data_IF_352762777896
#
_entry.id   IF_352762777896
#
_cell.length_a   1.000
_cell.length_b   1.000
_cell.length_c   1.000
_cell.angle_alpha   90.00
_cell.angle_beta   90.00
_cell.angle_gamma   90.00
#
_symmetry.space_group_name_H-M   'P 1'
#
loop_
_entity.id
_entity.type
_entity.pdbx_description
1 polymer ?
#
# COMPACT_ATOMS: atom_id res chain seq x y z
N UNK A 1 83.63 29.01 -38.20
CA UNK A 1 83.89 30.01 -36.78
C UNK A 1 82.36 30.69 -36.29
N UNK A 2 82.49 30.04 -34.98
CA UNK A 2 81.99 30.77 -33.37
C UNK A 2 81.29 32.38 -34.09
N UNK A 3 80.65 33.02 -33.24
CA UNK A 3 79.90 32.48 -31.85
C UNK A 3 79.01 33.78 -31.78
N UNK A 4 77.33 32.62 -31.13
CA UNK A 4 76.47 33.67 -30.15
C UNK A 4 76.39 34.96 -29.88
N UNK A 5 75.88 35.91 -29.78
CA UNK A 5 75.06 36.57 -28.59
C UNK A 5 74.00 37.67 -28.79
N UNK A 6 73.13 37.32 -28.06
CA UNK A 6 71.70 37.87 -26.83
C UNK A 6 71.49 39.85 -27.27
N UNK A 7 70.27 39.67 -27.41
CA UNK A 7 69.67 40.27 -26.64
C UNK A 7 68.23 40.66 -27.42
N UNK A 8 67.15 39.79 -26.90
CA UNK A 8 66.09 40.14 -26.23
C UNK A 8 65.14 41.73 -26.28
N UNK A 9 64.03 41.77 -26.51
CA UNK A 9 63.07 42.29 -25.90
C UNK A 9 61.32 42.40 -26.93
N UNK A 10 60.72 42.29 -25.80
CA UNK A 10 58.84 43.04 -26.41
C UNK A 10 58.64 42.19 -27.63
N UNK A 11 57.45 41.64 -27.38
CA UNK A 11 55.80 41.88 -27.06
C UNK A 11 55.34 41.20 -26.42
N UNK A 12 54.87 40.98 -25.50
CA UNK A 12 53.67 39.90 -24.64
C UNK A 12 52.58 40.84 -23.86
N UNK A 13 51.76 41.44 -24.57
CA UNK A 13 50.44 42.06 -23.65
C UNK A 13 49.06 42.15 -24.66
N UNK A 14 48.30 41.94 -24.31
CA UNK A 14 47.01 41.48 -25.08
C UNK A 14 46.59 39.80 -25.09
N UNK A 15 46.21 38.91 -24.00
CA UNK A 15 44.55 38.06 -23.91
C UNK A 15 44.59 37.95 -22.45
N UNK A 16 44.12 38.95 -21.71
CA UNK A 16 44.11 38.70 -20.18
C UNK A 16 42.95 39.66 -19.58
N UNK A 17 41.91 39.62 -20.42
CA UNK A 17 40.45 40.56 -19.98
C UNK A 17 39.02 39.92 -20.38
N UNK A 18 39.09 38.95 -20.98
CA UNK A 18 37.55 37.80 -21.36
C UNK A 18 37.69 36.78 -21.31
N UNK A 19 38.34 36.08 -20.08
CA UNK A 19 38.31 35.11 -19.39
C UNK A 19 37.86 35.06 -18.08
N UNK A 20 37.86 36.04 -17.46
CA UNK A 20 36.72 36.06 -16.02
C UNK A 20 35.47 36.50 -16.00
N UNK A 21 34.43 36.55 -16.95
CA UNK A 21 33.04 36.95 -17.06
C UNK A 21 32.72 35.17 -17.58
N UNK A 22 33.05 34.53 -17.75
CA UNK A 22 32.20 33.30 -17.99
C UNK A 22 32.11 32.20 -16.73
N UNK A 23 33.10 32.47 -15.44
CA UNK A 23 33.25 31.35 -14.72
C UNK A 23 32.09 32.08 -13.83
N UNK A 24 31.25 33.11 -13.68
CA UNK A 24 30.28 33.30 -12.82
C UNK A 24 29.24 33.28 -12.85
N UNK A 25 28.54 32.49 -13.92
CA UNK A 25 27.28 32.08 -14.29
C UNK A 25 26.97 30.78 -14.76
N UNK A 26 27.58 29.54 -13.99
CA UNK A 26 27.63 28.56 -13.72
C UNK A 26 27.73 27.45 -12.53
N UNK A 27 27.13 28.15 -11.77
CA UNK A 27 27.08 27.65 -10.40
C UNK A 27 25.94 27.72 -9.76
N UNK A 28 24.46 28.42 -10.29
CA UNK A 28 23.32 28.28 -9.28
C UNK A 28 22.14 27.62 -9.34
N UNK A 29 22.43 26.26 -10.51
CA UNK A 29 21.25 25.75 -10.84
C UNK A 29 20.78 24.57 -10.50
N UNK A 30 21.59 24.51 -9.27
CA UNK A 30 21.89 22.44 -8.60
C UNK A 30 21.38 22.85 -6.94
N UNK A 31 21.24 23.82 -6.64
CA UNK A 31 20.71 23.48 -5.17
C UNK A 31 19.06 23.56 -5.03
N UNK A 32 19.13 21.80 -4.78
CA UNK A 32 17.66 21.40 -4.07
C UNK A 32 17.08 22.49 -3.09
N UNK A 33 16.13 23.08 -3.24
CA UNK A 33 15.15 24.22 -2.86
C UNK A 33 14.57 23.55 -1.60
N UNK A 34 14.60 24.24 -0.49
CA UNK A 34 14.19 23.60 0.87
C UNK A 34 13.11 23.55 1.17
N UNK A 35 12.31 22.73 1.72
CA UNK A 35 10.94 22.21 1.75
C UNK A 35 10.20 23.28 1.99
N UNK A 36 10.88 24.56 2.65
CA UNK A 36 9.91 25.70 2.41
C UNK A 36 10.00 26.75 1.46
N UNK A 37 10.68 27.01 0.95
CA UNK A 37 10.86 27.23 -0.25
C UNK A 37 9.93 26.84 -1.53
N UNK A 38 9.93 25.06 -1.51
CA UNK A 38 8.75 24.90 -2.34
C UNK A 38 7.45 24.44 -1.94
N UNK A 39 7.15 24.61 -0.63
CA UNK A 39 5.70 25.27 -0.12
C UNK A 39 5.44 26.60 -0.01
N UNK A 40 6.58 27.46 -0.28
CA UNK A 40 5.78 29.10 -0.84
C UNK A 40 5.52 28.84 -2.08
N UNK A 41 6.19 28.20 -3.35
CA UNK A 41 6.00 28.39 -4.22
C UNK A 41 4.92 27.86 -4.72
N UNK A 42 4.54 26.56 -4.37
CA UNK A 42 3.19 25.64 -4.63
C UNK A 42 2.26 26.59 -3.88
N UNK A 43 2.10 27.22 -2.97
CA UNK A 43 1.26 28.30 -2.50
C UNK A 43 1.26 29.12 -3.22
N UNK A 44 1.94 29.85 -3.96
CA UNK A 44 1.86 30.82 -4.72
C UNK A 44 1.33 30.57 -6.08
N UNK A 45 1.55 29.43 -6.90
CA UNK A 45 0.64 29.06 -7.99
C UNK A 45 -0.32 27.90 -8.03
N UNK A 46 -1.17 27.91 -6.44
CA UNK A 46 -1.76 27.39 -6.35
C UNK A 46 -1.75 26.04 -6.48
N UNK A 47 -1.28 25.44 -6.45
CA UNK A 47 -0.79 23.94 -6.44
C UNK A 47 -1.35 23.44 -5.00
N UNK A 48 -1.38 23.99 -4.05
CA UNK A 48 -2.12 22.92 -3.02
C UNK A 48 -3.23 22.44 -2.75
N UNK A 49 -3.58 21.58 -2.63
CA UNK A 49 -4.89 21.40 -2.67
C UNK A 49 -5.34 20.81 -1.23
N UNK A 50 -6.49 21.67 -0.82
CA UNK A 50 -7.20 21.27 0.50
C UNK A 50 -8.14 20.79 0.73
N UNK A 51 -8.32 19.70 0.34
CA UNK A 51 -9.66 18.30 0.31
C UNK A 51 -9.18 17.89 1.47
N UNK A 52 -10.57 17.04 1.77
CA UNK A 52 -10.59 16.42 3.39
C UNK A 52 -9.88 17.16 4.69
N UNK A 53 -9.70 16.21 5.61
CA UNK A 53 -9.55 16.44 6.77
C UNK A 53 -8.15 15.81 6.91
N UNK A 54 -7.23 15.54 5.86
CA UNK A 54 -6.22 15.03 6.09
C UNK A 54 -5.30 15.51 4.88
N UNK A 55 -5.47 16.68 4.22
CA UNK A 55 -4.96 17.45 3.02
C UNK A 55 -3.34 17.29 3.63
N UNK A 56 -3.14 18.45 4.83
CA UNK A 56 -1.97 18.18 5.60
C UNK A 56 -0.93 17.01 5.27
N UNK A 57 -1.19 15.93 5.59
CA UNK A 57 -0.71 15.21 5.39
C UNK A 57 -0.23 14.38 3.60
N UNK A 58 -1.07 14.70 2.93
CA UNK A 58 -0.84 14.45 1.82
C UNK A 58 0.27 15.37 0.99
N UNK A 59 -0.45 16.63 1.16
CA UNK A 59 0.30 17.42 0.51
C UNK A 59 1.59 18.04 1.09
N UNK A 60 1.84 17.99 2.29
CA UNK A 60 3.05 18.69 2.60
C UNK A 60 3.78 17.31 3.42
N UNK A 61 3.33 16.74 3.30
CA UNK A 61 4.28 14.98 3.74
C UNK A 61 5.02 14.29 2.71
N UNK A 62 3.85 13.65 2.05
CA UNK A 62 3.81 12.55 0.89
C UNK A 62 4.16 13.21 -0.58
N UNK A 63 3.42 14.16 -0.98
CA UNK A 63 3.94 15.18 -1.98
C UNK A 63 5.60 14.98 -1.76
N UNK A 64 5.80 15.63 -0.97
CA UNK A 64 7.60 16.64 -1.15
C UNK A 64 8.83 15.02 -0.30
N UNK A 65 8.09 14.00 -0.01
CA UNK A 65 8.50 12.82 0.38
C UNK A 65 9.44 13.28 1.46
N UNK A 66 9.16 13.57 2.36
CA UNK A 66 9.77 14.17 3.56
C UNK A 66 9.98 12.59 4.60
N UNK A 67 11.39 12.35 5.01
CA UNK A 67 11.99 11.03 5.20
C UNK A 67 10.75 10.99 6.61
N UNK A 68 10.27 9.69 6.63
CA UNK A 68 9.60 9.35 7.99
C UNK A 68 11.02 8.62 9.02
N UNK A 69 10.75 8.79 10.25
CA UNK A 69 11.76 8.62 11.19
C UNK A 69 11.32 7.02 11.62
N UNK A 70 12.03 6.20 12.03
CA UNK A 70 11.44 5.11 12.82
C UNK A 70 11.55 4.94 13.76
N UNK A 71 11.27 5.93 14.82
CA UNK A 71 11.24 6.43 15.95
C UNK A 71 9.27 6.37 15.94
N UNK A 72 9.17 7.22 14.60
CA UNK A 72 7.78 7.62 15.20
C UNK A 72 6.76 6.07 14.15
N UNK A 73 7.39 5.25 13.29
CA UNK A 73 6.98 3.98 12.83
C UNK A 73 6.61 3.12 14.41
N UNK A 74 7.78 3.41 14.88
CA UNK A 74 7.90 2.52 16.46
C UNK A 74 6.76 2.89 17.70
N UNK A 75 6.59 4.26 17.14
CA UNK A 75 5.02 4.83 19.02
C UNK A 75 3.88 4.35 17.80
N UNK A 76 3.91 4.40 16.62
CA UNK A 76 2.36 3.93 15.61
C UNK A 76 1.98 2.52 16.45
N UNK A 77 2.90 1.29 16.34
CA UNK A 77 3.31 0.09 16.52
C UNK A 77 2.83 -0.33 18.04
N UNK A 78 3.61 0.80 18.89
CA UNK A 78 3.22 0.73 20.56
C UNK A 78 2.30 1.55 20.88
N UNK A 79 0.97 1.79 20.16
CA UNK A 79 0.09 3.27 20.81
C UNK A 79 -0.82 2.59 20.37
N UNK A 80 -2.24 2.20 21.08
CA UNK A 80 -3.72 2.28 20.86
C UNK A 80 -3.58 3.21 19.78
N UNK A 81 -5.17 2.79 18.89
CA UNK A 81 -5.96 3.64 18.53
C UNK A 81 -4.84 4.23 17.64
N UNK A 82 -3.56 3.67 16.88
CA UNK A 82 -2.78 4.52 15.97
C UNK A 82 -3.17 4.54 14.44
N UNK A 83 -4.12 3.40 13.77
CA UNK A 83 -4.66 3.47 12.68
C UNK A 83 -6.02 2.81 12.69
N UNK A 84 -6.90 3.60 13.55
CA UNK A 84 -8.23 3.00 14.07
C UNK A 84 -8.43 2.51 15.10
N UNK A 85 -9.45 2.46 15.67
CA UNK A 85 -10.02 1.83 16.93
C UNK A 85 -9.27 0.14 17.67
N UNK A 86 -8.38 0.04 18.74
CA UNK A 86 -8.17 -0.90 18.60
C UNK A 86 -7.51 -0.94 19.54
N UNK A 87 -6.44 -2.00 20.22
CA UNK A 87 -5.04 -2.26 20.67
C UNK A 87 -3.75 -2.22 20.26
N UNK A 88 -2.91 -1.56 20.83
CA UNK A 88 -1.63 -1.48 20.16
C UNK A 88 -1.09 -2.96 19.44
N UNK A 89 -0.21 -2.83 18.23
CA UNK A 89 0.01 -4.01 17.40
C UNK A 89 0.96 -4.68 18.23
N UNK A 90 1.98 -4.20 19.07
CA UNK A 90 2.56 -5.06 19.86
C UNK A 90 2.90 -5.45 20.84
N UNK A 91 1.58 -5.41 21.23
CA UNK A 91 0.60 -6.19 22.42
C UNK A 91 0.45 -7.73 22.00
N UNK A 92 -0.16 -7.69 20.37
CA UNK A 92 -0.21 -8.91 20.07
C UNK A 92 1.17 -9.72 19.03
N UNK A 93 2.18 -8.93 18.76
CA UNK A 93 2.85 -8.82 17.85
C UNK A 93 4.39 -8.13 17.86
N UNK A 94 5.03 -8.90 19.26
CA UNK A 94 6.09 -7.95 19.81
C UNK A 94 7.16 -8.95 19.72
N UNK A 95 7.20 -10.23 19.13
CA UNK A 95 8.55 -11.59 19.54
C UNK A 95 8.38 -12.20 18.05
N UNK A 96 9.49 -12.99 17.47
CA UNK A 96 9.89 -13.65 16.90
C UNK A 96 9.44 -15.38 17.15
N UNK A 97 8.99 -14.84 18.45
CA UNK A 97 8.45 -16.49 19.01
C UNK A 97 7.18 -16.64 19.01
N UNK A 98 6.40 -17.42 18.12
CA UNK A 98 5.35 -17.90 17.82
C UNK A 98 4.11 -18.45 19.15
N UNK A 99 5.14 -18.98 20.61
CA UNK A 99 4.50 -19.00 21.46
C UNK A 99 3.95 -17.86 22.40
N UNK A 100 4.28 -16.27 22.22
CA UNK A 100 4.32 -15.79 22.75
C UNK A 100 3.70 -14.31 21.93
N UNK A 101 3.49 -14.72 20.36
CA UNK A 101 3.45 -13.75 19.58
C UNK A 101 2.56 -14.35 18.21
N UNK A 102 1.12 -13.70 18.25
CA UNK A 102 0.69 -14.39 16.70
C UNK A 102 1.56 -14.48 15.71
N UNK A 103 1.71 -15.12 14.82
CA UNK A 103 2.60 -15.83 13.72
C UNK A 103 4.12 -15.44 13.52
N UNK A 104 4.63 -15.38 14.87
CA UNK A 104 5.86 -15.13 15.21
C UNK A 104 6.41 -13.83 14.96
N UNK A 105 5.50 -13.15 14.59
CA UNK A 105 5.46 -11.35 13.78
C UNK A 105 5.62 -10.30 14.84
N UNK A 106 7.07 -9.74 15.28
CA UNK A 106 7.54 -8.77 15.70
C UNK A 106 7.35 -7.39 14.95
N UNK A 107 6.53 -6.55 15.43
CA UNK A 107 6.54 -5.41 15.46
C UNK A 107 7.19 -4.55 16.20
N UNK A 108 7.68 -4.32 17.04
CA UNK A 108 8.28 -3.63 18.17
C UNK A 108 9.68 -3.25 17.68
N UNK A 109 10.52 -4.03 17.01
CA UNK A 109 11.73 -3.83 16.47
C UNK A 109 11.75 -3.19 14.95
N UNK A 110 12.38 -2.64 14.09
CA UNK A 110 12.73 -2.17 12.95
C UNK A 110 12.93 -3.42 12.11
N UNK A 111 14.31 -4.24 12.28
CA UNK A 111 14.35 -5.61 12.07
C UNK A 111 13.54 -6.82 12.13
N UNK A 112 12.79 -6.76 13.09
CA UNK A 112 10.85 -7.41 13.41
C UNK A 112 10.37 -7.54 12.48
N UNK A 113 9.82 -5.50 11.99
CA UNK A 113 9.19 -5.62 11.06
C UNK A 113 9.33 -5.84 9.68
N UNK A 114 10.52 -5.48 9.37
CA UNK A 114 10.98 -6.41 7.99
C UNK A 114 11.35 -7.89 8.15
N UNK A 115 11.11 -8.11 9.05
CA UNK A 115 11.55 -10.17 8.67
C UNK A 115 9.81 -10.22 8.34
N UNK A 116 9.14 -9.89 9.22
CA UNK A 116 7.51 -10.41 9.02
C UNK A 116 7.22 -11.19 10.10
N UNK A 117 6.47 -12.69 9.49
CA UNK A 117 6.26 -13.41 9.90
C UNK A 117 7.31 -14.45 10.05
N UNK A 118 7.29 -15.15 11.04
CA UNK A 118 8.65 -16.24 11.33
C UNK A 118 7.98 -17.24 11.51
N UNK A 119 6.75 -18.37 12.01
CA UNK A 119 5.83 -19.22 11.94
C UNK A 119 5.79 -19.15 10.32
N UNK A 120 5.54 -20.61 10.33
CA UNK A 120 5.34 -21.62 9.04
C UNK A 120 3.54 -21.11 8.67
N UNK A 121 3.29 -20.70 7.25
CA UNK A 121 4.36 -20.44 6.09
C UNK A 121 5.42 -19.10 6.73
N UNK A 122 6.12 -18.85 7.18
CA UNK A 122 6.99 -17.64 7.37
C UNK A 122 7.34 -17.21 5.79
N UNK A 123 6.97 -15.35 6.05
CA UNK A 123 7.13 -14.18 5.13
C UNK A 123 7.37 -13.34 5.33
N UNK A 124 8.11 -12.21 4.27
CA UNK A 124 7.77 -10.83 4.77
C UNK A 124 6.12 -10.66 4.48
N UNK A 125 5.84 -9.34 4.91
CA UNK A 125 4.46 -8.54 5.49
C UNK A 125 4.18 -7.09 4.52
N UNK A 126 5.72 -6.91 4.02
CA UNK A 126 5.87 -6.01 2.92
C UNK A 126 7.37 -5.98 1.85
N UNK A 127 7.93 -5.52 1.31
CA UNK A 127 8.74 -5.21 0.74
C UNK A 127 9.52 -4.10 0.77
N UNK A 128 10.93 -3.84 1.66
CA UNK A 128 11.02 -2.28 1.58
C UNK A 128 11.76 -1.72 -0.03
N UNK A 129 11.27 -0.07 0.00
CA UNK A 129 11.53 0.78 -0.79
C UNK A 129 10.24 -0.09 -1.95
N UNK A 130 9.32 -0.51 -2.68
CA UNK A 130 7.93 -0.89 -2.69
C UNK A 130 7.05 -0.60 -2.50
N UNK A 131 5.67 0.05 -3.04
CA UNK A 131 4.18 -0.02 -2.71
C UNK A 131 3.82 -0.88 -2.05
N UNK A 132 3.80 -1.05 -0.39
CA UNK A 132 2.94 -1.90 0.65
C UNK A 132 1.58 -1.99 0.36
N UNK A 133 1.04 -1.26 -0.68
CA UNK A 133 -0.53 -1.18 -0.12
C UNK A 133 -1.87 -2.79 -0.84
N UNK A 134 -0.87 -3.62 -1.83
CA UNK A 134 -1.58 -4.53 -1.38
C UNK A 134 -0.99 -5.72 -0.84
N UNK A 135 0.64 -5.49 -0.40
CA UNK A 135 1.24 -6.51 0.47
C UNK A 135 0.37 -6.51 1.62
N UNK A 136 0.67 -7.79 2.17
CA UNK A 136 0.04 -8.52 3.73
C UNK A 136 0.02 -7.10 4.56
N UNK A 137 1.02 -6.43 4.92
CA UNK A 137 0.47 -4.88 5.84
C UNK A 137 -0.44 -4.30 5.03
N UNK A 138 -0.48 -3.83 4.10
CA UNK A 138 -1.37 -2.64 3.38
C UNK A 138 -3.08 -3.65 3.68
N UNK A 139 -2.99 -4.94 3.14
CA UNK A 139 -4.19 -5.45 2.94
C UNK A 139 -4.82 -5.78 4.57
N UNK A 140 -3.97 -5.98 6.19
CA UNK A 140 -4.13 -5.65 7.12
C UNK A 140 -4.64 -4.94 7.61
N UNK A 141 -3.95 -3.94 7.15
CA UNK A 141 -4.24 -2.42 8.00
C UNK A 141 -5.52 -1.71 6.89
N UNK A 142 -5.89 -2.27 5.65
CA UNK A 142 -6.80 -1.17 4.60
C UNK A 142 -8.42 -1.82 4.35
N UNK A 143 -8.29 -3.48 4.30
CA UNK A 143 -9.29 -4.81 3.99
C UNK A 143 -10.36 -4.49 4.98
N UNK A 144 -11.15 -4.38 4.86
CA UNK A 144 -12.08 -5.09 5.45
C UNK A 144 -12.20 -6.99 5.33
N UNK A 145 -12.66 -7.37 6.23
CA UNK A 145 -13.20 -8.78 5.86
C UNK A 145 -14.34 -9.04 5.45
N UNK A 146 -14.40 -9.77 4.36
CA UNK A 146 -15.88 -10.00 3.75
C UNK A 146 -16.67 -11.41 4.47
N UNK A 147 -17.80 -11.18 4.06
CA UNK A 147 -19.07 -10.27 4.19
C UNK A 147 -18.70 -9.53 4.93
N UNK A 148 -18.92 -8.16 4.86
CA UNK A 148 -18.62 -6.60 5.80
C UNK A 148 -19.09 -6.54 6.60
N UNK A 149 -18.50 -7.04 7.52
CA UNK A 149 -18.64 -7.07 9.25
C UNK A 149 -18.78 -8.33 10.11
N UNK A 150 -18.37 -9.29 8.92
CA UNK A 150 -18.07 -10.49 9.63
C UNK A 150 -17.37 -10.79 10.80
N UNK A 151 -17.30 -11.21 12.46
CA UNK A 151 -16.26 -11.13 12.95
C UNK A 151 -15.45 -11.83 12.98
N UNK A 152 -14.30 -11.58 13.88
CA UNK A 152 -12.76 -12.06 13.56
C UNK A 152 -13.04 -13.49 14.13
N UNK A 153 -13.30 -13.81 15.09
CA UNK A 153 -13.62 -15.33 15.67
C UNK A 153 -14.29 -16.55 14.65
N UNK A 154 -14.81 -15.60 13.48
CA UNK A 154 -15.38 -16.61 12.26
C UNK A 154 -14.21 -17.51 11.71
N UNK A 155 -14.34 -18.82 11.59
CA UNK A 155 -13.17 -19.70 10.98
C UNK A 155 -12.54 -19.10 9.67
N UNK A 156 -11.32 -19.71 9.03
CA UNK A 156 -10.78 -18.92 7.95
C UNK A 156 -10.61 -20.35 6.67
N UNK A 157 -11.24 -21.68 7.64
CA UNK A 157 -10.91 -22.41 6.30
C UNK A 157 -12.16 -23.53 6.60
N UNK A 158 -13.69 -22.71 6.28
CA UNK A 158 -14.60 -23.20 6.26
C UNK A 158 -14.52 -24.18 4.99
N UNK A 159 -14.92 -24.78 4.21
CA UNK A 159 -15.22 -25.96 3.64
C UNK A 159 -15.79 -24.71 2.32
N UNK A 160 -17.03 -23.65 2.30
CA UNK A 160 -17.47 -22.60 1.65
C UNK A 160 -15.98 -22.14 0.68
N UNK A 161 -15.07 -21.54 1.99
CA UNK A 161 -13.87 -20.43 1.40
C UNK A 161 -12.75 -21.93 0.57
N UNK A 162 -12.63 -23.11 1.22
CA UNK A 162 -11.78 -24.20 0.80
C UNK A 162 -12.31 -23.90 -1.23
N UNK A 163 -13.43 -24.08 -0.95
CA UNK A 163 -14.33 -24.47 -2.23
C UNK A 163 -14.25 -23.71 -3.39
N UNK A 164 -13.94 -21.80 -3.26
CA UNK A 164 -13.55 -20.65 -3.77
C UNK A 164 -11.80 -20.97 -3.60
N UNK A 165 -11.23 -21.48 -3.08
CA UNK A 165 -9.53 -21.86 -2.90
C UNK A 165 -9.42 -22.46 -4.36
N UNK A 166 -10.12 -23.58 -4.34
CA UNK A 166 -9.70 -24.97 -4.80
C UNK A 166 -10.48 -24.42 -6.45
N UNK A 167 -11.42 -23.89 -6.58
CA UNK A 167 -11.94 -23.37 -7.59
C UNK A 167 -10.83 -22.26 -7.97
N UNK A 168 -10.50 -21.06 -7.62
CA UNK A 168 -9.34 -20.20 -8.36
C UNK A 168 -8.34 -20.99 -8.59
N UNK A 169 -7.84 -22.26 -7.77
CA UNK A 169 -6.42 -22.53 -8.04
C UNK A 169 -6.18 -23.84 -9.03
N UNK A 170 -7.43 -24.39 -9.33
CA UNK A 170 -7.83 -25.03 -10.88
C UNK A 170 -8.07 -24.15 -11.76
N UNK A 171 -7.51 -23.12 -11.93
CA UNK A 171 -7.67 -21.77 -13.28
C UNK A 171 -9.24 -21.02 -13.15
N UNK A 172 -9.68 -20.92 -12.23
CA UNK A 172 -11.25 -20.54 -12.27
C UNK A 172 -12.05 -20.33 -13.72
N UNK A 173 -12.26 -22.27 -13.66
CA UNK A 173 -12.89 -22.23 -15.31
C UNK A 173 -14.77 -21.48 -14.66
N UNK A 174 -15.45 -21.41 -16.14
CA UNK A 174 -16.66 -21.21 -16.37
C UNK A 174 -17.14 -22.63 -16.35
N UNK A 175 -17.40 -23.65 -15.41
CA UNK A 175 -17.92 -25.04 -15.63
C UNK A 175 -19.11 -25.03 -14.80
N UNK A 176 -19.75 -26.65 -14.92
CA UNK A 176 -20.46 -26.86 -14.16
C UNK A 176 -20.45 -26.71 -12.43
N UNK A 177 -19.31 -27.11 -11.77
CA UNK A 177 -18.70 -26.67 -10.39
C UNK A 177 -18.66 -25.66 -10.11
N UNK A 178 -18.28 -24.57 -10.72
CA UNK A 178 -18.70 -22.92 -11.01
C UNK A 178 -20.06 -22.81 -10.88
N UNK A 179 -20.50 -22.76 -11.75
CA UNK A 179 -22.46 -23.04 -11.89
C UNK A 179 -23.19 -23.24 -10.38
N UNK A 180 -22.91 -24.54 -10.49
CA UNK A 180 -23.27 -25.27 -9.07
C UNK A 180 -22.83 -25.34 -7.60
N UNK A 181 -21.57 -25.13 -7.30
CA UNK A 181 -21.03 -25.04 -6.21
C UNK A 181 -20.13 -23.99 -6.00
N UNK A 182 -20.00 -23.07 -6.64
CA UNK A 182 -18.68 -21.65 -6.64
C UNK A 182 -19.64 -20.58 -6.56
N UNK A 183 -20.56 -20.41 -7.79
CA UNK A 183 -21.52 -19.20 -7.74
C UNK A 183 -22.77 -18.98 -6.56
N UNK A 184 -23.26 -20.20 -6.02
CA UNK A 184 -24.33 -19.99 -5.23
C UNK A 184 -24.09 -19.63 -3.73
N UNK A 185 -22.38 -19.61 -3.56
CA UNK A 185 -21.95 -19.11 -2.13
C UNK A 185 -21.67 -17.72 -2.34
N UNK A 186 -21.76 -16.90 -3.17
CA UNK A 186 -22.11 -15.40 -3.19
C UNK A 186 -23.47 -14.78 -3.37
N UNK A 187 -24.48 -15.93 -3.47
CA UNK A 187 -25.30 -15.65 -3.98
C UNK A 187 -26.70 -15.62 -2.33
N UNK A 188 -25.87 -16.61 -1.66
CA UNK A 188 -26.55 -17.11 -0.50
C UNK A 188 -25.69 -16.78 1.10
N UNK A 189 -27.38 -16.06 1.44
CA UNK A 189 -26.52 -15.60 3.19
C UNK A 189 -25.91 -16.74 4.32
N UNK A 190 -25.41 -16.16 4.75
CA UNK A 190 -24.96 -17.16 5.93
C UNK A 190 -23.67 -18.36 5.47
N UNK A 191 -22.86 -17.90 4.25
CA UNK A 191 -22.23 -19.29 3.67
C UNK A 191 -20.94 -19.27 4.51
N UNK A 192 -20.49 -17.63 4.65
CA UNK A 192 -19.43 -17.76 5.54
C UNK A 192 -19.21 -16.77 6.78
N UNK A 193 -20.27 -16.53 7.68
CA UNK A 193 -20.33 -16.88 8.45
C UNK A 193 -21.97 -16.46 8.90
N UNK A 194 -21.72 -16.74 10.11
CA UNK A 194 -23.79 -16.63 10.94
C UNK A 194 -23.99 -15.74 10.98
N UNK A 195 -25.67 -14.91 10.67
CA UNK A 195 -26.15 -13.61 10.24
C UNK A 195 -25.40 -12.64 9.34
N UNK A 196 -24.88 -13.06 8.88
CA UNK A 196 -24.07 -12.48 7.55
C UNK A 196 -24.69 -12.21 6.11
N UNK A 197 -25.32 -11.57 5.53
CA UNK A 197 -25.58 -10.93 4.01
C UNK A 197 -25.27 -12.25 3.09
N UNK A 198 -25.67 -11.77 2.18
CA UNK A 198 -25.59 -13.01 0.66
C UNK A 198 -23.82 -11.77 0.39
N UNK A 199 -22.98 -11.83 -0.59
CA UNK A 199 -22.14 -10.98 -1.42
C UNK A 199 -22.99 -10.16 -2.16
N UNK A 200 -23.82 -11.20 -2.70
CA UNK A 200 -24.71 -10.35 -4.03
C UNK A 200 -25.53 -8.82 -3.77
N UNK A 201 -25.84 -8.89 -2.24
CA UNK A 201 -26.47 -7.47 -1.57
C UNK A 201 -25.32 -6.41 -1.98
N UNK A 202 -24.89 -6.74 -1.96
CA UNK A 202 -23.76 -5.84 -2.39
C UNK A 202 -23.37 -5.49 -3.36
N UNK A 203 -22.98 -6.34 -3.90
CA UNK A 203 -22.27 -6.73 -5.68
C UNK A 203 -22.92 -7.09 -6.55
N UNK A 204 -23.88 -6.36 -7.25
CA UNK A 204 -24.76 -7.04 -7.64
C UNK A 204 -25.30 -6.28 -9.60
N UNK A 205 -23.93 -5.40 -9.82
CA UNK A 205 -23.84 -4.66 -11.03
C UNK A 205 -22.22 -4.10 -11.27
N UNK A 206 -22.09 -3.80 -12.54
CA UNK A 206 -21.10 -2.88 -12.56
C UNK A 206 -21.31 -1.68 -12.25
N UNK A 207 -22.25 -1.04 -11.72
CA UNK A 207 -22.57 0.66 -11.78
C UNK A 207 -22.45 0.71 -10.31
N UNK A 208 -21.44 2.09 -9.86
CA UNK A 208 -22.31 3.01 -8.30
C UNK A 208 -22.59 3.77 -8.65
N UNK A 209 -23.77 3.90 -8.15
CA UNK A 209 -24.59 3.16 -6.82
C UNK A 209 -25.51 2.11 -7.73
N UNK A 210 -25.96 1.12 -7.32
CA UNK A 210 -26.03 0.71 -5.87
C UNK A 210 -24.85 -0.21 -5.89
N UNK A 211 -23.66 -0.88 -6.60
CA UNK A 211 -22.96 -1.95 -6.53
C UNK A 211 -21.64 -1.20 -5.85
N UNK A 212 -21.24 -1.58 -4.96
CA UNK A 212 -20.07 -1.72 -4.22
C UNK A 212 -18.91 -1.14 -4.83
N UNK A 213 -17.89 -0.35 -5.59
CA UNK A 213 -16.67 -0.40 -5.94
C UNK A 213 -17.09 -1.42 -7.69
N UNK A 214 -18.38 -1.25 -7.97
CA UNK A 214 -18.47 -1.66 -9.49
C UNK A 214 -18.53 -2.69 -9.62
N UNK A 215 -18.74 -3.83 -8.67
CA UNK A 215 -17.89 -5.38 -8.71
C UNK A 215 -19.96 -5.82 -8.65
N UNK A 216 -19.56 -7.13 -9.22
CA UNK A 216 -21.12 -7.65 -9.71
C UNK A 216 -20.44 -9.28 -9.18
N UNK A 217 -20.99 -10.08 -8.76
CA UNK A 217 -20.91 -11.20 -7.85
C UNK A 217 -21.91 -12.13 -8.52
N UNK A 218 -23.00 -11.81 -9.03
CA UNK A 218 -23.77 -12.64 -9.58
C UNK A 218 -23.70 -13.60 -10.82
N UNK A 219 -22.73 -13.26 -11.21
CA UNK A 219 -22.51 -14.00 -12.84
C UNK A 219 -21.10 -14.82 -12.85
N UNK A 220 -20.42 -15.42 -13.58
CA UNK A 220 -19.20 -15.62 -13.91
C UNK A 220 -18.28 -14.59 -14.91
N UNK A 221 -18.62 -13.85 -15.64
CA UNK A 221 -18.26 -12.95 -16.26
C UNK A 221 -17.97 -11.37 -15.40
N UNK A 222 -19.06 -11.24 -14.60
CA UNK A 222 -19.13 -10.48 -13.80
C UNK A 222 -17.86 -10.48 -12.48
N UNK A 223 -17.78 -11.41 -12.05
CA UNK A 223 -16.64 -11.66 -11.26
C UNK A 223 -15.46 -11.76 -11.66
N UNK A 224 -15.13 -12.14 -13.32
CA UNK A 224 -13.62 -12.02 -13.79
C UNK A 224 -13.48 -10.40 -14.52
N UNK A 225 -14.83 -10.08 -14.06
CA UNK A 225 -14.56 -8.45 -14.78
C UNK A 225 -13.91 -7.88 -13.97
N UNK A 226 -14.08 -7.99 -12.50
CA UNK A 226 -13.76 -7.18 -11.30
C UNK A 226 -14.45 -6.20 -10.83
N UNK A 227 -13.26 -5.35 -10.15
CA UNK A 227 -14.45 -4.01 -9.71
C UNK A 227 -13.43 -2.88 -10.42
N UNK A 228 -14.05 -1.58 -10.12
CA UNK A 228 -13.90 -0.11 -10.41
C UNK A 228 -14.08 -0.41 -11.89
N UNK A 229 -14.86 -0.89 -12.72
CA UNK A 229 -14.76 -1.46 -14.37
C UNK A 229 -15.16 0.13 -15.22
N UNK A 230 -16.03 0.75 -14.44
CA UNK A 230 -16.91 1.96 -15.06
C UNK A 230 -15.53 3.09 -14.51
N UNK A 231 -15.53 3.44 -13.51
CA UNK A 231 -14.51 4.88 -13.01
C UNK A 231 -13.47 4.79 -12.96
N UNK A 232 -12.62 3.40 -14.01
CA UNK A 232 -10.93 3.16 -13.75
C UNK A 232 -11.27 2.73 -15.51
N UNK A 233 -12.49 2.25 -16.13
CA UNK A 233 -12.52 1.72 -17.39
C UNK A 233 -12.14 0.31 -17.37
N UNK A 234 -12.43 -0.37 -18.07
CA UNK A 234 -12.98 -2.05 -18.00
C UNK A 234 -11.88 -2.41 -18.05
N UNK A 235 -10.77 -2.09 -18.90
CA UNK A 235 -9.41 -2.56 -19.24
C UNK A 235 -8.52 -1.89 -18.23
N UNK A 236 -8.81 -1.50 -16.99
CA UNK A 236 -8.11 -0.85 -15.87
C UNK A 236 -8.98 -1.44 -14.77
N UNK A 237 -10.00 -2.36 -14.69
CA UNK A 237 -10.48 -2.67 -13.71
C UNK A 237 -9.72 -3.73 -12.65
N UNK A 238 -9.96 -3.43 -11.26
CA UNK A 238 -9.61 -4.11 -10.45
C UNK A 238 -9.73 -5.21 -10.46
N UNK A 239 -8.84 -6.57 -10.86
CA UNK A 239 -9.17 -8.10 -11.13
C UNK A 239 -8.79 -8.67 -9.26
N UNK A 240 -10.27 -9.37 -9.33
CA UNK A 240 -10.66 -10.14 -7.95
C UNK A 240 -10.35 -10.76 -8.06
N UNK A 241 -10.44 -12.14 -9.30
CA UNK A 241 -9.72 -13.08 -9.19
C UNK A 241 -8.89 -13.51 -10.02
N UNK A 242 -7.60 -14.02 -9.25
CA UNK A 242 -6.40 -14.39 -10.74
C UNK A 242 -6.65 -16.05 -10.86
N UNK A 243 -6.67 -16.73 -12.23
CA UNK A 243 -7.01 -17.79 -12.10
C UNK A 243 -5.37 -18.37 -11.81
N UNK A 244 -5.35 -19.99 -11.21
CA UNK A 244 -4.54 -20.15 -10.84
C UNK A 244 -3.18 -19.64 -9.29
N UNK A 245 -4.05 -18.29 -8.51
CA UNK A 245 -3.23 -17.70 -7.98
C UNK A 245 -4.40 -17.20 -6.98
N UNK A 246 -4.67 -17.99 -6.01
CA UNK A 246 -5.81 -17.37 -4.81
C UNK A 246 -5.29 -16.21 -4.10
N UNK A 247 -3.52 -16.54 -3.65
CA UNK A 247 -3.14 -15.81 -2.76
C UNK A 247 -2.83 -14.37 -3.49
N UNK A 248 -3.20 -14.12 -4.44
CA UNK A 248 -3.03 -12.77 -5.27
C UNK A 248 -4.49 -12.58 -5.80
N UNK A 249 -5.53 -13.22 -5.59
CA UNK A 249 -6.83 -12.73 -5.59
C UNK A 249 -7.54 -12.11 -4.69
N UNK A 250 -8.30 -11.33 -4.89
CA UNK A 250 -8.80 -10.10 -3.82
C UNK A 250 -10.31 -10.92 -3.05
N UNK A 251 -10.70 -11.46 -4.09
CA UNK A 251 -12.17 -12.05 -3.34
C UNK A 251 -11.48 -13.14 -2.31
N UNK A 252 -10.51 -13.92 -2.32
CA UNK A 252 -9.76 -15.21 -1.56
C UNK A 252 -8.99 -14.48 -0.15
N UNK A 253 -8.41 -13.04 -0.64
CA UNK A 253 -7.89 -12.48 0.39
C UNK A 253 -8.67 -11.91 1.49
N UNK A 254 -9.96 -11.17 0.76
CA UNK A 254 -10.86 -10.68 1.91
C UNK A 254 -11.64 -11.70 2.33
N UNK A 255 -12.09 -12.96 1.99
CA UNK A 255 -12.65 -13.90 2.40
C UNK A 255 -11.68 -14.23 4.31
N UNK A 256 -10.23 -14.68 3.94
CA UNK A 256 -9.47 -15.15 4.86
C UNK A 256 -8.83 -14.02 5.48
N UNK A 257 -8.36 -12.37 5.12
CA UNK A 257 -7.88 -12.15 6.21
C UNK A 257 -8.98 -10.39 6.75
N UNK A 258 -8.82 -10.74 8.35
CA UNK A 258 -9.21 -10.13 9.13
C UNK A 258 -8.84 -8.63 9.33
N UNK A 259 -9.21 -7.35 8.85
CA UNK A 259 -8.77 -6.81 8.92
C UNK A 259 -7.73 -6.16 10.91
N UNK A 260 -7.00 -5.15 10.30
CA UNK A 260 -6.19 -5.31 12.03
C UNK A 260 -6.64 -3.39 12.39
N UNK A 261 -6.00 -3.88 14.25
CA UNK A 261 -6.81 -4.83 15.05
C UNK A 261 -7.77 -5.59 14.76
N UNK A 262 -7.70 -6.94 15.31
CA UNK A 262 -9.23 -7.57 15.43
C UNK A 262 -10.35 -6.86 15.79
N UNK A 263 -11.53 -6.57 14.95
CA UNK A 263 -12.94 -6.33 15.59
C UNK A 263 -12.43 -4.75 15.51
N UNK A 264 -11.92 -4.26 14.54
CA UNK A 264 -11.91 -2.77 14.61
C UNK A 264 -13.49 -2.94 13.12
N UNK A 265 -14.16 -1.51 13.77
CA UNK A 265 -15.33 -1.51 12.99
C UNK A 265 -14.79 -1.11 11.54
N UNK A 266 -15.54 -1.69 10.06
CA UNK A 266 -15.33 -1.67 9.06
C UNK A 266 -15.40 -0.22 8.53
N UNK A 267 -16.52 0.64 9.23
CA UNK A 267 -16.28 2.20 8.69
C UNK A 267 -14.86 2.92 8.62
N UNK A 268 -14.44 2.75 10.22
CA UNK A 268 -13.21 3.00 9.98
C UNK A 268 -12.34 3.48 9.01
N UNK A 269 -11.68 4.50 8.73
CA UNK A 269 -10.80 5.03 7.24
C UNK A 269 -10.10 4.16 7.07
N UNK A 270 -9.96 3.82 6.21
CA UNK A 270 -9.41 2.55 4.96
C UNK A 270 -8.04 3.29 4.88
N UNK A 271 -7.84 4.86 4.42
CA UNK A 271 -6.69 5.51 4.33
C UNK A 271 -6.32 6.21 5.13
N UNK A 272 -6.36 5.95 6.56
CA UNK A 272 -5.96 6.57 7.66
C UNK A 272 -4.38 7.20 7.56
N UNK A 273 -3.99 9.01 7.86
CA UNK A 273 -2.41 9.37 7.88
C UNK A 273 -1.62 8.64 7.99
N UNK A 274 -1.86 7.75 9.37
CA UNK A 274 -1.12 6.94 10.02
C UNK A 274 -0.56 5.60 8.84
N UNK A 275 -1.45 5.38 8.17
CA UNK A 275 -1.37 4.13 7.25
C UNK A 275 -0.33 4.60 6.22
N UNK A 276 -0.88 5.79 5.56
CA UNK A 276 -0.33 6.33 4.39
C UNK A 276 1.47 6.90 4.74
N UNK A 277 1.69 7.31 5.86
CA UNK A 277 3.14 7.73 6.49
C UNK A 277 3.55 6.26 6.32
N UNK A 278 2.66 5.47 7.50
CA UNK A 278 3.95 3.52 7.11
C UNK A 278 4.26 3.25 5.85
N UNK A 279 3.02 3.60 4.87
CA UNK A 279 3.62 3.26 3.54
C UNK A 279 4.20 3.88 3.02
N UNK A 280 4.67 5.37 2.96
CA UNK A 280 5.81 6.03 2.91
C UNK A 280 7.51 5.47 3.27
N UNK A 281 6.89 5.27 4.90
CA UNK A 281 8.60 4.81 5.15
C UNK A 281 8.57 3.57 4.69
N UNK A 282 8.13 2.90 4.32
CA UNK A 282 8.20 1.30 3.73
C UNK A 282 8.96 1.88 2.15
N UNK A 283 7.93 2.69 1.32
CA UNK A 283 8.89 2.87 -0.20
C UNK A 283 10.05 3.57 0.44
N UNK A 284 10.42 4.54 1.59
CA UNK A 284 11.44 5.33 1.46
C UNK A 284 12.65 4.16 1.85
N UNK A 285 12.53 2.98 2.01
CA UNK A 285 13.35 1.51 2.04
C UNK A 285 13.27 1.46 3.79
N UNK A 286 12.32 1.05 4.32
CA UNK A 286 12.29 0.73 5.70
C UNK A 286 13.33 1.28 6.77
N UNK A 287 14.04 2.26 6.59
CA UNK A 287 15.19 2.36 7.31
C UNK A 287 14.65 2.66 8.53
N UNK A 288 16.07 1.53 9.79
CA UNK A 288 16.09 1.79 11.32
C UNK A 288 16.59 2.88 11.91
N UNK A 289 16.63 4.14 11.08
CA UNK A 289 16.91 5.46 11.67
C UNK A 289 16.01 6.75 11.60
#
# INVERSE_FOLDING_TARGET
>A
MTKRSLAKAAVWASIAAIALSAAAMADDDDKKKSVNEQYLEDLRQGKIHIEGDHAAVTELILNRNIPIPYSYIAQLMASPNAFGDGPACIVCHSSADPAVSYRGLDLSTCDGIKEGSTEAPARPIFVAGEDPKREILGRRMRNNRMPLGVSFNVDHSTDAIKSVEAWITAGAANDDNFQNNILPLFNTANVFGEDTPSCAECHMSNEEPPSFHELDVTSYEGIMLGADSVAKGVDNATKVIIPGHPELSGVFQHLTEDRMPPGIDPSEDRDHPNSQILFAWIKQGAQCR
#
